data_IF_736756411269
#
_entry.id   IF_736756411269
#
_cell.length_a   1.000
_cell.length_b   1.000
_cell.length_c   1.000
_cell.angle_alpha   90.00
_cell.angle_beta   90.00
_cell.angle_gamma   90.00
#
_symmetry.space_group_name_H-M   'P 1'
#
loop_
_entity.id
_entity.type
_entity.pdbx_description
1 polymer ?
#
# COMPACT_ATOMS: atom_id res chain seq x y z
N UNK A 1 -10.67 -1.51 -4.15
CA UNK A 1 -12.13 -0.94 -4.61
C UNK A 1 -12.50 0.57 -4.16
N UNK A 2 -12.45 0.50 -3.31
CA UNK A 2 -12.90 1.77 -1.99
C UNK A 2 -11.62 2.77 -2.42
N UNK A 3 -11.02 2.81 -2.30
CA UNK A 3 -9.86 3.96 -2.71
C UNK A 3 -9.74 4.57 -4.26
N UNK A 4 -10.21 3.62 -5.05
CA UNK A 4 -10.00 4.60 -6.46
C UNK A 4 -11.38 4.83 -6.68
N UNK A 5 -12.43 4.69 -6.20
CA UNK A 5 -13.86 4.68 -6.45
C UNK A 5 -14.06 6.13 -6.18
N UNK A 6 -15.07 7.17 -6.96
CA UNK A 6 -15.45 8.83 -6.56
C UNK A 6 -15.36 8.96 -5.42
N UNK A 7 -15.67 8.36 -4.58
CA UNK A 7 -15.86 8.57 -3.42
C UNK A 7 -14.63 9.27 -2.49
N UNK A 8 -13.43 9.07 -3.19
CA UNK A 8 -11.82 8.94 -2.73
C UNK A 8 -10.93 9.63 -3.45
N UNK A 9 -10.55 8.83 -4.42
CA UNK A 9 -9.42 9.24 -5.05
C UNK A 9 -9.38 8.80 -6.98
N UNK A 10 -10.35 8.26 -7.02
CA UNK A 10 -11.43 7.67 -8.34
C UNK A 10 -11.23 8.60 -9.45
N UNK A 11 -11.77 10.00 -8.82
CA UNK A 11 -11.97 11.08 -9.80
C UNK A 11 -10.17 11.50 -9.96
N UNK A 12 -9.63 12.08 -8.97
CA UNK A 12 -7.99 12.22 -9.66
C UNK A 12 -7.60 11.01 -10.43
N UNK A 13 -7.56 9.81 -9.74
CA UNK A 13 -7.10 8.68 -11.17
C UNK A 13 -7.79 8.16 -12.61
N UNK A 14 -8.79 8.95 -12.51
CA UNK A 14 -9.32 8.87 -13.88
C UNK A 14 -8.84 10.11 -14.71
N UNK A 15 -8.88 11.27 -13.72
CA UNK A 15 -8.05 12.11 -14.16
C UNK A 15 -6.41 12.31 -15.17
N UNK A 16 -5.94 11.92 -14.00
CA UNK A 16 -4.32 11.86 -14.60
C UNK A 16 -4.18 10.13 -14.72
N UNK A 17 -4.58 9.15 -15.34
CA UNK A 17 -3.88 7.96 -15.59
C UNK A 17 -4.18 8.17 -17.02
N UNK A 18 -2.88 7.51 -17.39
CA UNK A 18 -2.33 7.89 -18.89
C UNK A 18 -3.53 6.56 -19.74
N UNK A 19 -3.84 7.34 -21.09
CA UNK A 19 -4.79 6.86 -21.44
C UNK A 19 -3.51 6.52 -23.09
N UNK A 20 -4.09 5.31 -23.93
CA UNK A 20 -5.09 3.98 -23.62
C UNK A 20 -5.21 3.34 -22.56
N UNK A 21 -5.75 3.23 -22.15
CA UNK A 21 -6.17 1.55 -21.08
C UNK A 21 -6.33 0.50 -21.66
N UNK A 22 -5.01 -0.24 -21.50
CA UNK A 22 -5.46 -1.56 -22.33
C UNK A 22 -6.57 -2.60 -21.52
N UNK A 23 -7.20 -3.76 -21.61
CA UNK A 23 -8.00 -4.03 -21.21
C UNK A 23 -7.50 -5.09 -20.10
N UNK A 24 -8.01 -4.95 -19.08
CA UNK A 24 -7.55 -5.10 -17.76
C UNK A 24 -7.53 -7.18 -17.79
N UNK A 25 -6.42 -7.76 -18.47
CA UNK A 25 -6.61 -8.82 -17.85
C UNK A 25 -7.29 -9.85 -16.73
N UNK A 26 -8.40 -10.64 -17.16
CA UNK A 26 -9.21 -11.11 -16.36
C UNK A 26 -7.90 -12.03 -15.21
N UNK A 27 -7.05 -12.73 -15.55
CA UNK A 27 -6.35 -13.27 -14.21
C UNK A 27 -5.63 -12.46 -13.32
N UNK A 28 -5.81 -10.35 -13.80
CA UNK A 28 -5.16 -10.29 -12.53
C UNK A 28 -6.37 -9.82 -11.15
N UNK A 29 -7.59 -10.56 -11.45
CA UNK A 29 -8.42 -10.32 -10.32
C UNK A 29 -7.52 -10.69 -9.44
N UNK A 30 -7.11 -12.46 -9.29
CA UNK A 30 -6.54 -13.25 -8.66
C UNK A 30 -5.32 -13.25 -8.27
N UNK A 31 -4.71 -12.55 -8.87
CA UNK A 31 -3.30 -12.22 -8.71
C UNK A 31 -3.32 -10.91 -7.55
N UNK A 32 -4.32 -10.16 -7.24
CA UNK A 32 -4.33 -8.48 -6.91
C UNK A 32 -4.55 -9.18 -5.15
N UNK A 33 -5.67 -10.20 -4.93
CA UNK A 33 -5.57 -10.61 -3.83
C UNK A 33 -4.59 -11.08 -3.05
N UNK A 34 -3.45 -11.96 -3.69
CA UNK A 34 -2.73 -13.12 -3.63
C UNK A 34 -1.34 -11.77 -3.02
N UNK A 35 -1.05 -11.15 -4.11
CA UNK A 35 0.19 -10.13 -3.29
C UNK A 35 -0.01 -9.45 -2.39
N UNK A 36 -1.13 -8.95 -1.76
CA UNK A 36 -2.04 -8.31 -0.47
C UNK A 36 -1.35 -9.69 0.74
N UNK A 37 -2.07 -10.72 0.42
CA UNK A 37 -1.36 -12.02 1.22
C UNK A 37 -0.07 -11.85 1.67
N UNK A 38 0.64 -11.53 0.56
CA UNK A 38 2.00 -11.92 0.41
C UNK A 38 2.86 -10.77 1.49
N UNK A 39 2.05 -9.48 1.15
CA UNK A 39 2.36 -8.60 1.84
C UNK A 39 1.79 -8.60 3.62
N UNK A 40 1.11 -9.46 3.77
CA UNK A 40 0.62 -9.20 5.37
C UNK A 40 1.02 -10.40 5.44
N UNK A 41 2.16 -11.31 4.95
CA UNK A 41 2.52 -12.21 5.95
C UNK A 41 3.97 -11.57 5.87
N UNK A 42 5.05 -10.55 5.07
CA UNK A 42 6.33 -10.61 5.06
C UNK A 42 6.04 -9.54 6.60
N UNK A 43 4.80 -8.70 6.78
CA UNK A 43 4.54 -7.67 7.80
C UNK A 43 4.54 -8.17 8.97
N UNK A 44 4.09 -9.43 9.31
CA UNK A 44 3.98 -10.75 10.24
C UNK A 44 4.77 -11.05 10.60
N UNK A 45 6.16 -11.64 9.64
CA UNK A 45 7.04 -11.65 9.78
C UNK A 45 8.10 -10.56 10.37
N UNK A 46 8.20 -9.59 10.07
CA UNK A 46 8.89 -8.40 10.85
C UNK A 46 8.27 -8.06 12.30
N UNK A 47 6.57 -8.13 12.51
CA UNK A 47 6.48 -7.59 13.79
C UNK A 47 7.27 -8.45 14.89
N UNK A 48 7.08 -10.13 14.51
CA UNK A 48 7.42 -11.64 15.03
C UNK A 48 9.18 -10.98 15.55
N UNK A 49 9.49 -11.27 14.20
CA UNK A 49 11.14 -11.02 14.45
C UNK A 49 11.29 -9.91 14.86
N UNK A 50 11.09 -8.65 15.09
CA UNK A 50 11.62 -7.69 16.18
C UNK A 50 10.71 -7.23 17.50
N UNK A 51 10.11 -8.38 17.94
CA UNK A 51 9.36 -8.62 18.96
C UNK A 51 8.13 -7.31 19.36
N UNK A 52 7.51 -6.43 18.04
CA UNK A 52 7.00 -5.24 18.32
C UNK A 52 5.73 -6.00 19.13
N UNK A 53 5.17 -5.58 20.64
CA UNK A 53 3.85 -5.93 21.17
C UNK A 53 3.02 -4.54 21.05
N UNK A 54 3.56 -3.47 20.48
CA UNK A 54 3.24 -2.19 20.11
C UNK A 54 2.58 -1.42 18.98
N UNK A 55 1.27 -1.19 18.72
CA UNK A 55 0.97 -0.68 17.73
C UNK A 55 1.60 0.63 17.15
N UNK A 56 2.34 1.70 17.87
CA UNK A 56 2.78 2.11 17.83
C UNK A 56 4.12 1.88 17.46
N UNK A 57 4.56 1.15 17.61
CA UNK A 57 6.18 0.70 17.14
C UNK A 57 6.05 0.57 15.68
N UNK A 58 4.99 -0.41 15.43
CA UNK A 58 4.43 -0.71 14.32
C UNK A 58 3.97 -0.25 13.24
N UNK A 59 3.53 1.15 13.47
CA UNK A 59 2.95 2.27 12.57
C UNK A 59 4.70 2.48 11.85
N UNK A 60 5.33 2.92 13.39
CA UNK A 60 6.53 3.00 13.28
C UNK A 60 7.30 2.78 12.19
N UNK A 61 7.28 1.31 11.98
CA UNK A 61 8.34 0.88 11.29
C UNK A 61 7.61 0.56 10.03
N UNK A 62 5.91 0.32 9.41
CA UNK A 62 5.04 0.70 8.61
C UNK A 62 5.61 2.15 8.17
N UNK A 63 5.62 3.15 8.39
CA UNK A 63 5.91 4.20 7.93
C UNK A 63 7.07 4.39 7.28
N UNK A 64 8.20 4.03 7.78
CA UNK A 64 9.88 3.91 7.34
C UNK A 64 9.90 2.89 6.25
N UNK A 65 9.00 1.85 6.18
CA UNK A 65 9.42 0.76 5.08
C UNK A 65 8.42 1.35 3.93
N UNK A 66 7.34 1.96 4.02
CA UNK A 66 6.53 2.91 3.49
C UNK A 66 7.28 4.04 2.90
N UNK A 67 8.15 4.80 3.46
CA UNK A 67 8.98 5.81 2.58
C UNK A 67 10.43 5.27 1.60
N UNK A 68 10.79 4.30 2.53
CA UNK A 68 12.11 3.60 2.13
C UNK A 68 11.38 2.92 0.62
N UNK A 69 10.41 2.31 0.65
CA UNK A 69 9.91 1.62 -0.89
C UNK A 69 9.06 2.44 -1.65
N UNK A 70 8.08 3.00 -1.44
CA UNK A 70 6.52 3.24 -1.68
C UNK A 70 7.04 5.22 -2.02
N UNK A 71 7.10 5.90 -1.14
CA UNK A 71 7.43 7.28 -1.13
C UNK A 71 8.82 7.21 -2.46
N UNK A 72 10.01 7.12 -2.07
CA UNK A 72 10.92 6.83 -2.84
C UNK A 72 11.11 6.25 -4.32
N UNK A 73 10.17 5.22 -4.27
CA UNK A 73 9.82 4.13 -5.98
C UNK A 73 8.47 5.46 -6.53
N UNK A 74 7.38 5.66 -5.89
CA UNK A 74 6.79 6.74 -6.42
C UNK A 74 7.55 8.58 -7.25
N UNK A 75 8.29 8.85 -6.07
CA UNK A 75 9.54 10.31 -6.63
C UNK A 75 10.13 9.42 -7.86
N UNK A 76 10.71 8.51 -7.92
CA UNK A 76 11.27 7.82 -9.02
C UNK A 76 10.61 7.66 -10.01
N UNK A 77 8.98 7.63 -10.38
CA UNK A 77 8.17 7.54 -11.57
C UNK A 77 8.05 9.01 -11.48
N UNK A 78 7.88 10.07 -11.34
CA UNK A 78 7.01 11.07 -11.12
C UNK A 78 8.15 12.11 -11.45
N UNK A 79 9.77 11.68 -11.17
CA UNK A 79 10.48 12.57 -11.44
C UNK A 79 11.46 11.62 -12.96
N UNK A 80 11.38 10.65 -13.21
CA UNK A 80 12.02 10.19 -14.55
C UNK A 80 10.90 9.32 -15.42
N UNK A 81 9.91 8.66 -14.88
CA UNK A 81 8.57 8.22 -15.60
C UNK A 81 7.70 9.39 -16.20
N UNK A 82 7.91 10.31 -16.05
CA UNK A 82 6.76 11.39 -16.16
C UNK A 82 5.61 11.16 -15.75
N UNK A 83 4.87 10.20 -14.60
CA UNK A 83 4.03 10.04 -13.70
C UNK A 83 3.61 11.54 -13.28
N UNK A 84 2.25 12.18 -13.66
CA UNK A 84 1.55 13.33 -12.96
C UNK A 84 1.34 12.75 -11.29
N UNK A 85 2.24 14.19 -10.56
CA UNK A 85 2.47 14.09 -8.71
C UNK A 85 1.04 13.56 -8.56
N UNK A 86 0.09 14.31 -8.91
CA UNK A 86 -1.01 13.62 -7.69
C UNK A 86 -1.40 12.48 -8.50
N UNK A 87 -1.04 11.62 -9.36
CA UNK A 87 -1.82 10.22 -9.77
C UNK A 87 -0.51 9.58 -8.59
N UNK A 88 0.18 9.57 -8.26
CA UNK A 88 1.93 9.28 -7.41
C UNK A 88 1.61 9.24 -6.12
N UNK A 89 0.90 10.57 -5.87
CA UNK A 89 0.59 10.60 -4.34
C UNK A 89 -0.60 9.52 -4.04
N UNK A 90 -1.87 9.17 -4.65
CA UNK A 90 -3.03 8.46 -4.64
C UNK A 90 -2.60 7.16 -4.59
N UNK A 91 -1.46 6.59 -5.72
CA UNK A 91 -0.99 5.18 -5.32
C UNK A 91 0.21 5.35 -4.48
N UNK A 92 0.59 6.46 -3.78
CA UNK A 92 1.94 6.11 -2.41
C UNK A 92 0.74 6.17 -1.17
N UNK A 93 -0.53 6.40 -1.40
CA UNK A 93 -1.37 7.01 -0.08
C UNK A 93 -2.17 5.40 -0.01
N UNK A 94 -2.37 5.15 -0.81
CA UNK A 94 -3.19 3.47 -1.40
C UNK A 94 -2.43 2.73 0.08
N UNK A 95 -0.87 2.28 -0.65
CA UNK A 95 -0.16 1.57 -0.21
C UNK A 95 0.19 2.28 1.36
N UNK A 96 0.26 3.46 1.52
CA UNK A 96 0.44 3.96 2.89
C UNK A 96 -0.79 3.01 3.95
N UNK A 97 -1.87 3.38 3.38
CA UNK A 97 -3.72 3.05 3.91
C UNK A 97 -2.94 1.65 4.52
N UNK A 98 -3.06 0.69 3.04
CA UNK A 98 -2.91 -0.69 3.61
C UNK A 98 -1.76 -1.58 4.25
N UNK A 99 -0.46 -0.46 4.24
CA UNK A 99 0.20 -1.45 5.44
C UNK A 99 0.03 -0.73 7.08
N UNK A 100 -0.19 0.35 7.12
CA UNK A 100 -1.22 0.65 8.33
C UNK A 100 -2.29 0.07 8.87
N UNK A 101 -2.72 -0.28 7.86
CA UNK A 101 -4.06 -1.47 8.59
C UNK A 101 -3.66 -2.58 8.55
N UNK A 102 -3.19 -3.23 7.78
CA UNK A 102 -2.40 -4.62 8.05
C UNK A 102 -1.52 -4.81 9.36
N UNK A 103 -0.36 -3.96 9.41
CA UNK A 103 0.29 -3.64 10.77
C UNK A 103 -0.03 -3.52 11.96
N UNK A 104 -1.52 -2.50 12.02
CA UNK A 104 -1.81 -2.67 13.59
C UNK A 104 -2.63 -3.68 13.63
N UNK A 105 -3.60 -4.04 12.57
CA UNK A 105 -4.33 -5.18 12.92
C UNK A 105 -3.59 -6.40 13.62
N UNK A 106 -2.66 -6.73 12.10
CA UNK A 106 -2.00 -7.82 12.86
C UNK A 106 -1.08 -7.75 14.49
N UNK A 107 -0.71 -6.35 14.82
CA UNK A 107 -0.29 -6.24 16.24
C UNK A 107 -1.52 -6.50 17.51
N UNK A 108 -2.25 -5.85 16.95
CA UNK A 108 -3.68 -6.42 17.88
C UNK A 108 -4.39 -7.33 18.12
N UNK A 109 -3.85 -8.53 16.97
CA UNK A 109 -4.01 -9.69 17.08
C UNK A 109 -3.50 -10.51 17.79
N UNK A 110 -2.01 -10.17 17.95
CA UNK A 110 -0.90 -11.01 17.80
C UNK A 110 -0.81 -10.88 19.48
N UNK A 111 -1.36 -9.72 20.23
CA UNK A 111 -0.87 -8.90 21.68
C UNK A 111 -2.57 -9.50 22.34
N UNK A 112 -3.33 -10.10 21.60
CA UNK A 112 -4.48 -10.84 21.88
C UNK A 112 -4.52 -12.77 22.62
N UNK A 113 -3.25 -12.94 21.87
CA UNK A 113 -3.13 -13.94 21.74
C UNK A 113 -1.92 -14.72 22.57
N UNK A 114 -1.47 -13.95 22.92
CA UNK A 114 -0.32 -14.17 24.08
C UNK A 114 -0.75 -13.93 25.45
#
# INVERSE_FOLDING_TARGET
MLWYSPLLFGTIWEKYRSAPNPAIPKWTIVFAPVREIIAALVIEFLIISMALSNWRWTSGLMFLLWVAFHAVGMAGAIIWDNMQWQLGLVHAGDWLMKMQYMGIVLTIWFNKKS
#
